data_IF_266228046233
#
_entry.id   IF_266228046233
#
_cell.length_a   1.000
_cell.length_b   1.000
_cell.length_c   1.000
_cell.angle_alpha   90.00
_cell.angle_beta   90.00
_cell.angle_gamma   90.00
#
_symmetry.space_group_name_H-M   'P 1'
#
loop_
_entity.id
_entity.type
_entity.pdbx_description
1 polymer ?
#
# COMPACT_ATOMS: atom_id res chain seq x y z
N UNK A 1 -10.51 -25.56 -12.75
CA UNK A 1 -9.00 -24.48 -11.40
C UNK A 1 -9.28 -23.41 -11.86
N UNK A 2 -8.92 -23.02 -13.43
CA UNK A 2 -8.61 -21.85 -13.99
C UNK A 2 -9.47 -20.55 -13.98
N UNK A 3 -11.10 -20.73 -13.82
CA UNK A 3 -12.34 -19.87 -14.00
C UNK A 3 -12.63 -19.03 -12.41
N UNK A 4 -12.09 -19.64 -11.49
CA UNK A 4 -11.98 -19.05 -9.97
C UNK A 4 -11.01 -18.27 -9.62
N UNK A 5 -9.90 -18.45 -10.38
CA UNK A 5 -8.62 -17.37 -10.21
C UNK A 5 -9.44 -15.51 -11.37
N UNK A 6 -9.54 -16.13 -12.57
CA UNK A 6 -10.06 -15.35 -13.51
C UNK A 6 -11.64 -14.64 -12.12
N UNK A 7 -12.20 -15.17 -11.92
CA UNK A 7 -13.31 -14.68 -10.68
C UNK A 7 -13.11 -13.79 -9.87
N UNK A 8 -11.47 -13.91 -8.92
CA UNK A 8 -10.89 -12.93 -8.23
C UNK A 8 -10.38 -11.66 -8.91
N UNK A 9 -10.17 -11.76 -9.88
CA UNK A 9 -9.33 -10.74 -10.53
C UNK A 9 -10.14 -9.58 -11.54
N UNK A 10 -11.28 -10.54 -11.90
CA UNK A 10 -12.79 -9.72 -12.90
C UNK A 10 -13.29 -9.24 -11.35
N UNK A 11 -13.18 -9.74 -10.01
CA UNK A 11 -13.92 -9.13 -8.98
C UNK A 11 -13.11 -7.66 -8.68
N UNK A 12 -11.41 -7.89 -8.67
CA UNK A 12 -10.62 -7.02 -8.41
C UNK A 12 -10.63 -5.65 -9.74
N UNK A 13 -10.63 -6.27 -10.42
CA UNK A 13 -10.98 -5.43 -11.61
C UNK A 13 -12.24 -4.57 -11.96
N UNK A 14 -13.84 -5.31 -11.47
CA UNK A 14 -14.81 -4.30 -11.69
C UNK A 14 -14.78 -2.81 -10.20
N UNK A 15 -13.81 -3.26 -9.32
CA UNK A 15 -14.32 -2.74 -7.99
C UNK A 15 -13.10 -0.80 -8.11
N UNK A 16 -12.14 -2.04 -8.84
CA UNK A 16 -11.31 -0.73 -9.51
C UNK A 16 -12.12 0.37 -9.81
N UNK A 17 -13.07 0.55 -11.13
CA UNK A 17 -13.53 1.39 -11.76
C UNK A 17 -14.71 1.80 -10.90
N UNK A 18 -15.29 1.33 -9.63
CA UNK A 18 -16.48 1.77 -8.96
C UNK A 18 -15.97 2.31 -7.57
N UNK A 19 -14.77 2.23 -6.96
CA UNK A 19 -14.19 2.76 -5.63
C UNK A 19 -15.34 2.76 -4.68
N UNK A 20 -15.95 1.47 -4.67
CA UNK A 20 -16.83 0.74 -3.57
C UNK A 20 -16.37 -0.27 -3.22
N UNK A 21 -15.55 -0.41 -1.93
CA UNK A 21 -14.76 -1.25 -1.31
C UNK A 21 -15.54 -1.57 -0.32
N UNK A 22 -17.10 -1.57 0.06
CA UNK A 22 -17.70 -2.10 0.53
C UNK A 22 -18.72 -3.38 0.22
N UNK A 23 -19.15 -2.96 -1.34
CA UNK A 23 -19.63 -3.94 -1.65
C UNK A 23 -18.97 -5.23 -2.13
N UNK A 24 -17.48 -5.30 -1.79
CA UNK A 24 -16.88 -6.68 -1.86
C UNK A 24 -16.76 -7.84 -0.53
N UNK A 25 -17.34 -6.72 0.24
CA UNK A 25 -17.33 -7.50 1.93
C UNK A 25 -18.16 -9.07 1.87
N UNK A 26 -19.17 -9.41 1.57
CA UNK A 26 -20.24 -10.23 1.26
C UNK A 26 -19.22 -11.36 0.45
N UNK A 27 -18.80 -11.07 -0.92
CA UNK A 27 -18.08 -11.77 -1.77
C UNK A 27 -16.64 -12.12 -1.53
N UNK A 28 -15.91 -11.79 -0.32
CA UNK A 28 -14.72 -11.67 -0.16
C UNK A 28 -14.90 -12.54 1.38
N UNK A 29 -15.95 -12.19 2.26
CA UNK A 29 -16.20 -12.91 3.03
C UNK A 29 -16.91 -15.13 2.70
N UNK A 30 -17.35 -15.08 1.60
CA UNK A 30 -18.19 -16.25 1.03
C UNK A 30 -16.75 -17.24 0.44
N UNK A 31 -15.50 -15.95 -0.21
CA UNK A 31 -14.34 -16.86 -0.71
C UNK A 31 -13.63 -17.55 0.23
N UNK A 32 -13.67 -17.07 1.58
CA UNK A 32 -12.70 -17.21 2.39
C UNK A 32 -13.22 -18.39 3.43
N UNK A 33 -15.00 -18.35 3.53
CA UNK A 33 -15.59 -19.37 4.21
C UNK A 33 -15.29 -20.43 3.21
N UNK A 34 -15.38 -20.41 1.97
CA UNK A 34 -15.05 -21.63 0.97
C UNK A 34 -13.87 -22.35 1.07
N UNK A 35 -12.56 -21.93 1.91
CA UNK A 35 -11.39 -22.13 1.68
C UNK A 35 -10.84 -21.92 0.71
N UNK A 36 -10.50 -20.85 -0.34
CA UNK A 36 -10.35 -21.00 -2.22
C UNK A 36 -9.34 -19.97 -1.81
N UNK A 37 -9.10 -18.49 -1.07
CA UNK A 37 -8.51 -17.50 -1.07
C UNK A 37 -7.13 -18.19 0.11
N UNK A 38 -5.82 -18.10 -0.40
CA UNK A 38 -4.74 -18.13 -0.04
C UNK A 38 -4.18 -16.56 0.44
N UNK A 39 -2.99 -17.28 1.68
CA UNK A 39 -2.54 -15.32 2.08
C UNK A 39 -1.84 -14.63 1.02
N UNK A 40 -1.18 -15.25 0.14
CA UNK A 40 -0.72 -14.34 -0.95
C UNK A 40 -1.94 -13.74 -2.20
N UNK A 41 -3.03 -13.92 -1.36
CA UNK A 41 -4.12 -13.65 -2.94
C UNK A 41 -4.74 -12.25 -1.90
N UNK A 42 -4.76 -12.63 -0.66
CA UNK A 42 -5.16 -11.60 0.52
C UNK A 42 -4.55 -10.80 0.47
N UNK A 43 -2.87 -10.73 0.55
CA UNK A 43 -1.86 -9.83 0.28
C UNK A 43 -2.13 -8.67 -0.62
N UNK A 44 -2.11 -9.04 -1.87
CA UNK A 44 -2.41 -8.97 -3.16
C UNK A 44 -3.23 -7.68 -3.26
N UNK A 45 -4.91 -8.28 -2.54
CA UNK A 45 -5.72 -8.03 -2.59
C UNK A 45 -5.96 -6.58 -1.85
N UNK A 46 -5.18 -6.76 -0.82
CA UNK A 46 -5.04 -5.66 0.47
C UNK A 46 -3.96 -5.16 -0.17
N UNK A 47 -3.17 -5.22 -0.64
CA UNK A 47 -1.79 -3.75 -1.24
C UNK A 47 -2.87 -2.85 -2.24
N UNK A 48 -3.31 -3.62 -3.02
CA UNK A 48 -4.29 -3.11 -4.13
C UNK A 48 -5.20 -2.35 -3.15
N UNK A 49 -5.94 -2.50 -2.30
CA UNK A 49 -7.38 -1.65 -1.80
C UNK A 49 -6.27 -0.29 -1.26
N UNK A 50 -5.76 -0.91 -0.59
CA UNK A 50 -4.53 0.38 -0.13
C UNK A 50 -4.11 1.82 -0.98
N UNK A 51 -3.61 1.23 -2.16
CA UNK A 51 -3.18 2.30 -2.99
C UNK A 51 -4.58 2.51 -3.97
N UNK A 52 -5.49 2.00 -4.11
CA UNK A 52 -6.71 2.64 -4.41
C UNK A 52 -7.84 3.23 -3.90
N UNK A 53 -7.76 3.29 -2.64
CA UNK A 53 -8.58 3.52 -1.71
C UNK A 53 -8.42 4.25 -0.57
N UNK A 54 -8.94 5.16 0.30
CA UNK A 54 -9.17 6.23 1.58
C UNK A 54 -8.95 5.30 2.92
N UNK A 55 -7.73 5.42 3.50
CA UNK A 55 -7.29 4.28 4.19
C UNK A 55 -8.07 4.41 5.25
N UNK A 56 -9.02 5.11 5.94
CA UNK A 56 -9.81 5.29 6.70
C UNK A 56 -11.29 3.94 5.80
N UNK A 57 -11.41 4.03 4.66
CA UNK A 57 -12.12 2.64 4.36
C UNK A 57 -11.77 1.29 4.19
N UNK A 58 -10.09 1.08 4.30
CA UNK A 58 -10.02 -0.26 4.61
C UNK A 58 -9.79 -1.01 5.56
N UNK A 59 -9.65 0.01 6.81
CA UNK A 59 -10.02 -0.46 8.65
C UNK A 59 -11.37 -1.28 8.66
N UNK A 60 -12.33 0.16 8.00
CA UNK A 60 -13.80 -0.36 7.98
C UNK A 60 -14.03 -1.94 7.59
N UNK A 61 -13.52 -2.25 6.12
CA UNK A 61 -13.78 -3.32 5.07
C UNK A 61 -12.97 -4.23 5.93
N UNK A 62 -11.72 -4.29 6.50
CA UNK A 62 -11.05 -5.73 6.74
C UNK A 62 -11.72 -5.81 8.55
N UNK A 63 -12.38 -4.77 8.98
CA UNK A 63 -13.50 -5.67 10.37
C UNK A 63 -14.71 -5.94 9.91
N UNK A 64 -15.26 -5.05 9.04
CA UNK A 64 -16.48 -6.13 8.46
C UNK A 64 -16.03 -7.52 8.25
N UNK A 65 -15.03 -8.16 6.85
CA UNK A 65 -14.88 -9.24 6.74
C UNK A 65 -14.22 -10.37 7.48
N UNK A 66 -13.60 -9.53 8.70
CA UNK A 66 -13.56 -10.62 9.63
C UNK A 66 -14.39 -11.01 10.81
N UNK A 67 -15.54 -10.06 10.58
CA UNK A 67 -16.71 -10.38 11.56
C UNK A 67 -17.85 -11.22 10.77
N UNK A 68 -17.63 -11.41 9.29
CA UNK A 68 -18.57 -12.46 8.63
C UNK A 68 -17.29 -13.79 8.12
N UNK A 69 -16.63 -13.70 8.60
CA UNK A 69 -15.59 -14.62 8.47
C UNK A 69 -14.81 -14.93 10.11
N UNK A 70 -15.46 -15.59 11.55
CA UNK A 70 -14.82 -15.15 12.50
C UNK A 70 -13.68 -16.61 12.45
N UNK A 71 -13.59 -17.64 11.79
CA UNK A 71 -12.53 -18.60 11.65
C UNK A 71 -10.84 -18.21 11.09
N UNK A 72 -11.43 -16.74 10.51
CA UNK A 72 -10.06 -16.16 9.77
C UNK A 72 -9.76 -14.76 10.23
N UNK A 73 -10.69 -14.58 11.67
CA UNK A 73 -10.64 -13.20 11.93
C UNK A 73 -8.93 -12.62 12.45
N UNK A 74 -8.60 -13.96 13.17
CA UNK A 74 -7.02 -13.32 13.77
C UNK A 74 -6.12 -13.28 12.38
N UNK A 75 -5.81 -13.93 10.87
CA UNK A 75 -5.46 -13.86 10.73
C UNK A 75 -5.24 -12.68 9.35
N UNK A 76 -6.74 -12.68 9.09
CA UNK A 76 -6.84 -10.86 8.97
C UNK A 76 -6.60 -9.83 9.48
N UNK A 77 -6.59 -9.80 10.90
CA UNK A 77 -6.03 -8.85 11.87
C UNK A 77 -4.65 -8.55 11.74
N UNK A 78 -4.00 -9.83 11.64
CA UNK A 78 -2.58 -9.99 11.70
C UNK A 78 -1.97 -9.11 10.19
N UNK A 79 -2.75 -9.41 9.24
CA UNK A 79 -2.39 -9.46 8.30
C UNK A 79 -2.70 -7.37 8.31
N UNK A 80 -3.81 -7.10 8.42
CA UNK A 80 -3.99 -5.49 8.02
C UNK A 80 -3.43 -5.14 9.29
N UNK A 81 -2.50 -5.35 10.38
CA UNK A 81 -1.10 -4.59 11.58
C UNK A 81 -0.09 -4.78 10.55
N UNK A 82 0.39 -5.75 9.70
CA UNK A 82 1.44 -5.44 9.34
C UNK A 82 1.53 -4.94 7.76
N UNK A 83 0.32 -4.45 7.36
CA UNK A 83 -0.16 -3.58 6.04
C UNK A 83 0.43 -2.55 6.77
N UNK A 84 0.12 -1.71 7.56
CA UNK A 84 -0.48 -0.63 8.42
C UNK A 84 0.61 -0.09 9.08
N UNK A 85 1.86 -1.45 10.00
CA UNK A 85 2.94 -0.89 9.55
C UNK A 85 4.29 -0.69 8.81
N UNK A 86 3.94 -1.77 7.66
CA UNK A 86 4.68 -1.35 6.40
C UNK A 86 4.15 0.30 5.78
N UNK A 87 2.69 0.16 5.35
CA UNK A 87 2.33 1.78 5.00
C UNK A 87 3.39 2.35 6.10
N UNK A 88 3.09 2.70 7.73
CA UNK A 88 4.02 3.84 8.26
C UNK A 88 5.53 3.71 8.13
N UNK A 89 6.15 2.71 8.18
CA UNK A 89 7.33 2.75 7.63
C UNK A 89 8.20 3.10 6.02
N UNK A 90 7.56 2.90 5.15
CA UNK A 90 6.77 3.32 4.09
C UNK A 90 6.78 4.79 3.70
N UNK A 91 6.14 5.70 4.54
CA UNK A 91 5.43 7.31 4.75
C UNK A 91 6.49 8.00 5.30
N UNK A 92 7.63 7.05 6.35
CA UNK A 92 8.97 7.75 6.76
C UNK A 92 9.67 7.80 6.40
N UNK A 93 9.91 6.73 5.72
CA UNK A 93 11.18 6.93 4.45
C UNK A 93 10.69 7.71 3.33
N UNK A 94 9.16 7.83 2.68
CA UNK A 94 9.42 8.80 2.07
C UNK A 94 9.14 10.15 2.23
N UNK A 95 8.69 10.55 3.24
CA UNK A 95 8.79 11.93 4.44
C UNK A 95 10.45 12.19 4.77
N UNK A 96 10.98 11.09 4.59
CA UNK A 96 12.52 11.48 5.17
C UNK A 96 13.21 11.84 3.83
N UNK A 97 13.15 11.18 2.77
CA UNK A 97 13.77 11.53 1.42
C UNK A 97 13.04 12.59 1.08
N UNK A 98 12.16 13.05 1.22
CA UNK A 98 11.40 14.42 0.48
C UNK A 98 12.26 15.51 1.10
N UNK A 99 12.08 15.65 2.40
CA UNK A 99 12.82 16.55 3.31
C UNK A 99 14.18 16.70 3.09
N UNK A 100 14.73 15.63 2.75
CA UNK A 100 16.69 15.62 2.10
C UNK A 100 16.49 16.06 0.90
N UNK A 101 15.66 15.82 -0.43
CA UNK A 101 15.61 16.50 -1.61
C UNK A 101 15.36 18.19 -1.21
N UNK A 102 13.99 18.18 -0.73
CA UNK A 102 13.79 19.57 -0.30
C UNK A 102 14.94 20.79 0.34
N UNK A 103 16.21 19.95 1.31
CA UNK A 103 17.09 20.90 1.47
C UNK A 103 18.51 20.63 0.81
N UNK A 104 18.33 19.31 0.08
CA UNK A 104 19.03 19.20 -1.25
C UNK A 104 18.68 20.32 -2.55
N UNK A 105 18.02 21.11 -2.76
CA UNK A 105 17.40 21.47 -3.66
C UNK A 105 17.59 23.34 -3.17
N UNK A 106 17.60 23.62 -2.29
CA UNK A 106 17.86 25.04 -1.31
C UNK A 106 19.16 24.89 -1.12
N UNK A 107 20.23 24.04 -1.05
CA UNK A 107 21.22 23.99 -0.65
C UNK A 107 21.84 24.47 -2.25
N UNK A 108 21.56 23.42 -3.31
CA UNK A 108 22.01 23.44 -4.49
C UNK A 108 21.63 25.03 -5.12
N UNK A 109 20.45 25.84 -5.15
CA UNK A 109 19.72 27.08 -5.15
C UNK A 109 20.91 28.37 -4.46
N UNK A 110 21.28 28.05 -3.41
CA UNK A 110 22.51 28.58 -2.47
C UNK A 110 23.60 28.31 -3.25
N UNK A 111 23.56 28.04 -4.35
CA UNK A 111 25.20 27.75 -4.56
C UNK A 111 26.17 26.45 -4.02
N UNK A 112 25.74 26.12 -3.52
CA UNK A 112 26.75 24.79 -2.86
C UNK A 112 27.04 23.62 -3.71
N UNK A 113 28.49 23.19 -3.58
CA UNK A 113 28.73 22.54 -4.59
C UNK A 113 27.77 20.82 -3.97
N UNK A 114 28.35 20.36 -5.46
CA UNK A 114 27.43 19.36 -5.17
C UNK A 114 28.03 17.92 -4.58
N UNK A 115 29.09 18.26 -3.95
CA UNK A 115 29.89 16.59 -3.52
C UNK A 115 29.35 17.16 -2.18
N UNK A 116 29.16 18.60 -1.31
CA UNK A 116 29.27 18.68 -0.15
C UNK A 116 27.72 18.32 0.16
N UNK A 117 26.88 18.42 -1.23
CA UNK A 117 25.33 18.68 -1.09
C UNK A 117 24.96 16.48 -0.92
N UNK A 118 25.58 15.89 -1.57
CA UNK A 118 25.67 14.55 -1.47
C UNK A 118 25.96 14.24 0.27
N UNK A 119 26.67 14.77 0.63
CA UNK A 119 27.81 14.26 1.41
C UNK A 119 26.57 14.72 3.30
N UNK A 120 26.17 16.44 2.86
CA UNK A 120 24.95 16.15 3.67
C UNK A 120 23.90 15.75 3.80
N UNK A 121 23.14 15.57 2.65
CA UNK A 121 21.49 15.05 2.22
C UNK A 121 22.01 13.48 2.41
N UNK A 122 23.07 12.67 2.19
CA UNK A 122 22.97 11.41 2.25
C UNK A 122 22.23 10.93 1.19
N UNK A 123 21.73 11.64 0.03
CA UNK A 123 20.95 11.21 -1.35
C UNK A 123 22.05 10.43 -2.04
N UNK A 124 21.36 9.52 -3.06
CA UNK A 124 22.67 8.95 -3.73
C UNK A 124 22.59 10.15 -6.00
N UNK A 125 23.35 10.00 -6.08
CA UNK A 125 24.03 10.79 -6.83
C UNK A 125 22.81 11.39 -7.89
N UNK A 126 22.23 10.24 -8.80
CA UNK A 126 21.10 10.06 -9.28
C UNK A 126 20.45 11.19 -9.20
N UNK A 127 19.54 11.24 -8.11
CA UNK A 127 18.43 12.04 -7.00
C UNK A 127 18.76 13.41 -7.31
N UNK A 128 20.01 13.97 -6.85
CA UNK A 128 20.86 15.02 -6.86
C UNK A 128 21.37 15.72 -8.51
N UNK A 129 21.33 14.64 -9.57
CA UNK A 129 21.09 15.07 -10.49
C UNK A 129 19.62 15.24 -11.14
N UNK A 130 18.82 14.83 -10.66
CA UNK A 130 17.58 14.82 -11.14
C UNK A 130 17.05 16.12 -10.68
N UNK A 131 16.90 16.72 -9.53
CA UNK A 131 17.26 18.07 -8.93
C UNK A 131 17.37 19.32 -9.59
N UNK A 132 18.40 19.50 -10.30
CA UNK A 132 19.11 19.97 -11.07
C UNK A 132 18.81 20.29 -12.65
N UNK A 133 17.87 19.63 -12.93
CA UNK A 133 16.94 20.07 -14.49
C UNK A 133 15.67 20.55 -14.03
#
# INVERSE_FOLDING_TARGET
>A
MQHRRIALLELIQKYIRQRDLMGLVEQLASLLVMGYTTDSQLKVLFNYMIQCGDASRFSQFIHEVAERSPQHKESLMTIAERLHEAGRQEGMQQGQRAEAQRIARTMLEDGIDRDTVLRITGLAVEEVIALNH
#
